data_IF_579600368784
#
_entry.id   IF_579600368784
#
_cell.length_a   1.000
_cell.length_b   1.000
_cell.length_c   1.000
_cell.angle_alpha   90.00
_cell.angle_beta   90.00
_cell.angle_gamma   90.00
#
_symmetry.space_group_name_H-M   'P 1'
#
loop_
_entity.id
_entity.type
_entity.pdbx_description
1 polymer ?
#
# COMPACT_ATOMS: atom_id res chain seq x y z
N UNK A 1 -22.23 14.70 -5.32
CA UNK A 1 -22.90 13.94 -4.10
C UNK A 1 -23.01 14.76 -2.93
N UNK A 2 -23.82 14.45 -2.48
CA UNK A 2 -24.53 14.71 -1.05
C UNK A 2 -23.58 14.00 0.00
N UNK A 3 -22.82 14.96 0.73
CA UNK A 3 -22.27 14.33 2.06
C UNK A 3 -23.05 13.37 2.75
N UNK A 4 -24.03 13.46 3.10
CA UNK A 4 -25.09 12.25 3.64
C UNK A 4 -25.21 10.91 2.83
N UNK A 5 -25.20 11.21 1.62
CA UNK A 5 -25.45 10.36 0.81
C UNK A 5 -24.49 9.36 0.57
N UNK A 6 -23.01 10.11 1.37
CA UNK A 6 -21.45 9.52 0.85
C UNK A 6 -21.31 8.68 2.48
N UNK A 7 -21.95 9.49 3.51
CA UNK A 7 -21.69 9.11 4.56
C UNK A 7 -22.87 7.42 4.84
N UNK A 8 -23.77 7.94 4.37
CA UNK A 8 -24.78 6.39 4.39
C UNK A 8 -23.91 4.92 3.43
N UNK A 9 -23.74 5.44 2.26
CA UNK A 9 -22.82 4.63 1.56
C UNK A 9 -21.65 3.85 1.97
N UNK A 10 -21.05 4.18 2.75
CA UNK A 10 -19.60 4.28 3.92
C UNK A 10 -19.79 3.25 4.90
N UNK A 11 -20.56 3.78 5.53
CA UNK A 11 -21.41 2.77 6.28
C UNK A 11 -21.75 1.68 5.67
N UNK A 12 -22.52 1.45 4.74
CA UNK A 12 -22.96 0.71 4.24
C UNK A 12 -21.75 -0.70 3.54
N UNK A 13 -20.61 0.02 3.35
CA UNK A 13 -19.67 -0.88 3.30
C UNK A 13 -18.57 -1.13 4.41
N UNK A 14 -18.88 0.13 5.33
CA UNK A 14 -18.40 -0.82 6.81
C UNK A 14 -18.94 -1.64 7.59
N UNK A 15 -20.17 -1.80 7.39
CA UNK A 15 -20.99 -3.07 7.60
C UNK A 15 -20.56 -4.50 6.71
N UNK A 16 -20.47 -4.15 5.69
CA UNK A 16 -20.39 -5.12 4.42
C UNK A 16 -18.83 -6.05 4.99
N UNK A 17 -17.67 -5.04 5.28
CA UNK A 17 -16.58 -5.74 5.59
C UNK A 17 -16.65 -5.98 7.28
N UNK A 18 -17.48 -5.67 8.15
CA UNK A 18 -17.25 -6.25 9.32
C UNK A 18 -18.14 -7.68 9.53
N UNK A 19 -18.97 -8.08 8.17
CA UNK A 19 -19.61 -9.12 8.11
C UNK A 19 -18.83 -10.37 7.21
N UNK A 20 -17.73 -9.66 6.71
CA UNK A 20 -16.67 -10.56 5.62
C UNK A 20 -15.37 -10.53 6.53
N UNK A 21 -15.06 -9.94 7.16
CA UNK A 21 -14.07 -9.69 8.59
C UNK A 21 -14.01 -10.43 9.29
N UNK A 22 -12.66 -11.50 9.73
CA UNK A 22 -12.46 -11.63 11.25
C UNK A 22 -11.92 -10.65 11.99
N UNK A 23 -11.58 -9.41 12.08
CA UNK A 23 -11.45 -8.49 12.45
C UNK A 23 -12.29 -7.02 12.33
N UNK A 24 -13.33 -7.01 12.77
CA UNK A 24 -14.43 -5.82 12.58
C UNK A 24 -13.83 -4.90 13.07
N UNK A 25 -13.87 -3.51 12.10
CA UNK A 25 -13.71 -2.69 12.52
C UNK A 25 -15.17 -1.45 13.15
N UNK A 26 -15.10 -0.98 14.45
CA UNK A 26 -15.48 -0.41 15.13
C UNK A 26 -15.01 1.78 14.63
N UNK A 27 -15.88 1.92 13.14
CA UNK A 27 -15.55 2.64 13.16
C UNK A 27 -16.34 4.06 12.83
N UNK A 28 -16.28 5.58 13.70
CA UNK A 28 -17.47 6.56 13.44
C UNK A 28 -17.05 7.49 12.27
N UNK A 29 -17.97 7.61 11.40
CA UNK A 29 -17.72 8.51 9.77
C UNK A 29 -18.14 9.44 10.14
N UNK A 30 -17.54 10.36 10.79
CA UNK A 30 -17.67 11.47 10.77
C UNK A 30 -17.00 12.42 9.59
N UNK A 31 -17.70 13.75 9.16
CA UNK A 31 -17.08 14.58 7.40
C UNK A 31 -15.48 14.17 7.48
N UNK A 32 -14.56 14.42 8.59
CA UNK A 32 -13.01 14.29 8.28
C UNK A 32 -12.65 13.01 8.29
N UNK A 33 -12.86 11.90 8.37
CA UNK A 33 -12.82 10.65 8.35
C UNK A 33 -13.48 10.13 7.11
N UNK A 34 -14.71 10.56 6.96
CA UNK A 34 -15.36 10.04 5.23
C UNK A 34 -14.22 10.76 4.22
N UNK A 35 -14.08 12.12 4.50
CA UNK A 35 -12.70 12.24 3.38
C UNK A 35 -11.83 12.35 3.31
N UNK A 36 -11.02 11.83 4.91
CA UNK A 36 -10.03 10.97 4.67
C UNK A 36 -10.00 9.50 3.83
N UNK A 37 -11.02 8.87 3.76
CA UNK A 37 -11.40 7.50 3.09
C UNK A 37 -11.61 8.03 1.66
N UNK A 38 -12.37 9.01 1.13
CA UNK A 38 -12.44 9.28 -0.28
C UNK A 38 -10.92 9.95 -0.04
N UNK A 39 -10.06 10.50 0.20
CA UNK A 39 -8.79 10.67 -0.32
C UNK A 39 -7.87 9.85 0.08
N UNK A 40 -7.85 7.79 0.44
CA UNK A 40 -7.12 7.54 0.23
C UNK A 40 -7.74 6.42 -0.81
N UNK A 41 -8.72 6.14 -1.22
CA UNK A 41 -9.81 5.87 -2.01
C UNK A 41 -9.40 6.23 -3.62
N UNK A 42 -8.83 7.66 -4.03
CA UNK A 42 -8.91 8.04 -5.12
C UNK A 42 -7.31 8.23 -5.13
N UNK A 43 -6.13 8.10 -4.14
CA UNK A 43 -5.25 8.02 -4.30
C UNK A 43 -4.78 6.71 -4.61
N UNK A 44 -4.80 5.41 -4.44
CA UNK A 44 -5.25 3.75 -4.72
C UNK A 44 -5.61 3.63 -5.96
N UNK A 45 -6.89 4.38 -6.16
CA UNK A 45 -7.07 4.28 -7.56
C UNK A 45 -6.39 5.03 -8.92
N UNK A 46 -5.49 5.94 -8.63
CA UNK A 46 -4.10 6.04 -9.69
C UNK A 46 -3.40 5.01 -9.50
N UNK A 47 -2.59 5.04 -11.14
CA UNK A 47 -1.98 3.92 -11.37
C UNK A 47 -0.45 4.45 -10.73
N UNK A 48 0.44 3.89 -10.20
CA UNK A 48 1.65 4.05 -9.15
C UNK A 48 1.10 5.22 -8.31
N UNK A 49 -0.59 5.15 -7.58
CA UNK A 49 -0.72 5.82 -6.57
C UNK A 49 -0.34 5.29 -5.25
N UNK A 50 0.48 5.96 -4.99
CA UNK A 50 1.17 5.43 -3.12
C UNK A 50 0.92 6.79 -1.81
N UNK A 51 0.83 6.31 -0.93
CA UNK A 51 -0.19 7.46 0.44
C UNK A 51 0.73 7.38 1.71
N UNK A 52 1.27 8.34 2.31
CA UNK A 52 1.78 8.47 2.95
C UNK A 52 0.87 9.01 4.19
N UNK A 53 0.45 8.39 5.03
CA UNK A 53 -0.41 9.03 6.24
C UNK A 53 0.19 9.16 7.35
N UNK A 54 0.33 11.00 7.78
CA UNK A 54 0.82 11.14 9.09
C UNK A 54 0.10 11.50 9.49
N UNK A 55 0.17 10.88 11.35
CA UNK A 55 -0.81 11.24 12.24
C UNK A 55 -0.36 10.93 13.59
N UNK A 56 -1.09 11.32 14.39
CA UNK A 56 -0.87 10.10 16.05
C UNK A 56 -1.54 8.80 15.79
N UNK A 57 -0.68 8.29 16.68
CA UNK A 57 -1.90 6.84 17.26
C UNK A 57 -2.81 7.06 17.49
N UNK A 58 -3.70 6.05 17.40
CA UNK A 58 -5.06 6.21 17.30
C UNK A 58 -6.10 6.43 16.18
N UNK A 59 -5.60 7.45 15.13
CA UNK A 59 -6.30 8.61 14.43
C UNK A 59 -7.34 7.80 12.90
N UNK A 60 -7.06 6.29 12.99
CA UNK A 60 -7.72 5.61 12.54
C UNK A 60 -7.39 5.49 11.33
N UNK A 61 -6.32 6.01 10.86
CA UNK A 61 -5.40 5.70 9.48
C UNK A 61 -5.17 3.98 8.96
N UNK A 62 -4.77 3.49 9.76
CA UNK A 62 -4.91 1.83 9.34
C UNK A 62 -5.85 1.39 8.88
N UNK A 63 -7.27 1.55 9.65
CA UNK A 63 -8.41 1.43 9.59
C UNK A 63 -8.96 2.01 8.87
N UNK A 64 -8.75 2.86 8.33
CA UNK A 64 -9.78 3.91 7.00
C UNK A 64 -8.60 3.15 5.79
N UNK A 65 -7.39 3.24 5.77
CA UNK A 65 -6.92 2.60 4.78
C UNK A 65 -7.82 0.91 4.03
N UNK A 66 -8.02 0.07 5.20
CA UNK A 66 -8.59 -0.87 5.03
C UNK A 66 -10.09 -1.04 4.12
N UNK A 67 -10.89 0.13 5.11
CA UNK A 67 -11.81 0.40 4.57
C UNK A 67 -11.95 0.76 3.21
N UNK A 68 -10.90 1.79 2.42
CA UNK A 68 -11.03 2.36 1.30
C UNK A 68 -10.29 1.12 0.34
N UNK A 69 -9.52 0.45 0.84
CA UNK A 69 -9.09 -0.93 -0.16
C UNK A 69 -10.29 -1.93 -0.28
N UNK A 70 -11.34 -1.94 0.81
CA UNK A 70 -12.65 -2.82 0.48
C UNK A 70 -13.42 -2.07 -0.42
N UNK A 71 -13.91 -0.86 -0.16
CA UNK A 71 -14.55 -0.12 -1.70
C UNK A 71 -13.86 -0.49 -2.74
N UNK A 72 -12.57 -0.32 -2.92
CA UNK A 72 -12.23 -0.66 -3.72
C UNK A 72 -11.31 -1.96 -4.61
N UNK A 73 -12.59 -3.30 -3.73
CA UNK A 73 -12.15 -4.31 -4.29
C UNK A 73 -10.81 -4.70 -4.56
N UNK A 74 -9.56 -3.89 -3.69
CA UNK A 74 -8.29 -4.07 -3.90
C UNK A 74 -8.09 -4.73 -2.53
N UNK A 75 -6.95 -5.95 -2.68
CA UNK A 75 -6.42 -6.89 -1.95
C UNK A 75 -5.98 -6.14 -0.32
N UNK A 76 -6.30 -5.88 0.19
CA UNK A 76 -5.75 -5.36 1.45
C UNK A 76 -4.13 -6.44 2.32
N UNK A 77 -3.31 -5.80 2.24
CA UNK A 77 -2.29 -6.89 2.67
C UNK A 77 -1.84 -5.86 3.67
N UNK A 78 -1.31 -7.07 4.76
CA UNK A 78 -0.58 -5.83 6.08
C UNK A 78 0.67 -7.22 6.63
N UNK A 79 1.58 -6.99 7.47
CA UNK A 79 2.26 -7.91 7.72
C UNK A 79 2.36 -8.21 9.04
N UNK A 80 2.33 -8.94 9.52
CA UNK A 80 2.00 -9.73 10.85
C UNK A 80 3.22 -9.92 11.72
N UNK A 81 3.37 -9.05 12.63
CA UNK A 81 4.93 -9.13 13.16
C UNK A 81 4.96 -10.05 14.44
N UNK A 82 5.61 -11.10 14.28
CA UNK A 82 5.80 -12.47 15.37
C UNK A 82 7.32 -12.29 15.82
N UNK A 83 7.83 -12.60 17.13
CA UNK A 83 9.13 -12.37 17.28
C UNK A 83 10.45 -12.86 16.81
N UNK A 84 10.24 -13.91 15.87
CA UNK A 84 10.86 -14.27 15.19
C UNK A 84 10.95 -13.47 13.06
N UNK A 85 9.74 -12.67 13.28
CA UNK A 85 9.84 -12.11 12.04
C UNK A 85 10.99 -11.37 11.66
N UNK A 86 11.92 -11.59 10.82
CA UNK A 86 13.42 -10.91 10.42
C UNK A 86 13.18 -10.91 9.11
N UNK A 87 14.30 -10.13 8.38
CA UNK A 87 14.44 -9.73 7.07
C UNK A 87 14.17 -10.58 6.02
N UNK A 88 14.51 -12.00 6.31
CA UNK A 88 13.67 -12.86 5.70
C UNK A 88 12.38 -13.14 5.42
N UNK A 89 12.22 -13.33 6.14
CA UNK A 89 10.24 -12.95 6.34
C UNK A 89 9.94 -11.69 5.77
N UNK A 90 10.51 -10.76 6.24
CA UNK A 90 10.03 -9.36 4.95
C UNK A 90 10.16 -9.81 3.60
N UNK A 91 11.31 -9.78 2.85
CA UNK A 91 11.31 -9.94 1.88
C UNK A 91 10.26 -11.12 0.98
N UNK A 92 10.74 -12.37 2.01
CA UNK A 92 9.37 -12.97 1.22
C UNK A 92 7.97 -11.89 1.22
N UNK A 93 7.69 -11.71 1.84
CA UNK A 93 6.17 -11.07 1.84
C UNK A 93 6.49 -10.16 0.44
N UNK A 94 7.54 -9.20 0.85
CA UNK A 94 7.44 -8.16 -0.27
C UNK A 94 7.77 -8.56 -1.83
N UNK A 95 8.15 -9.46 -1.75
CA UNK A 95 8.41 -10.87 -2.91
C UNK A 95 7.00 -11.12 -3.84
N UNK A 96 6.01 -11.74 -2.92
CA UNK A 96 5.09 -12.24 -2.66
C UNK A 96 4.08 -11.29 -3.25
N UNK A 97 4.18 -9.64 -2.72
CA UNK A 97 3.22 -8.73 -3.01
C UNK A 97 3.26 -8.44 -4.65
N UNK A 98 4.75 -8.23 -5.08
CA UNK A 98 5.48 -8.00 -5.93
C UNK A 98 4.91 -9.05 -7.22
N UNK A 99 5.06 -10.04 -6.77
CA UNK A 99 4.21 -11.04 -8.01
C UNK A 99 3.52 -11.17 -8.23
N UNK A 100 2.35 -10.99 -7.27
CA UNK A 100 1.31 -11.27 -7.37
C UNK A 100 0.19 -9.92 -7.68
N UNK A 101 0.94 -8.49 -7.85
CA UNK A 101 1.21 -7.17 -8.51
C UNK A 101 1.30 -7.33 -9.87
N UNK A 102 2.36 -8.09 -10.24
CA UNK A 102 3.09 -7.86 -11.40
C UNK A 102 2.60 -9.01 -12.65
N UNK A 103 2.33 -10.58 -11.93
CA UNK A 103 2.01 -11.39 -12.89
C UNK A 103 0.49 -11.56 -12.87
N UNK A 104 -0.23 -11.51 -11.69
CA UNK A 104 -1.66 -11.53 -11.91
C UNK A 104 -2.83 -10.53 -11.91
N UNK A 105 -1.83 -9.34 -11.91
CA UNK A 105 -2.62 -8.38 -11.99
C UNK A 105 -3.59 -7.81 -11.20
N UNK A 106 -3.29 -7.84 -10.16
CA UNK A 106 -4.37 -8.06 -8.82
C UNK A 106 -4.03 -6.55 -8.12
N UNK A 107 -4.62 -5.60 -8.45
CA UNK A 107 -4.65 -4.62 -7.49
C UNK A 107 -4.79 -5.08 -5.76
N UNK A 108 -3.39 -4.55 -5.14
CA UNK A 108 -2.87 -5.23 -3.94
C UNK A 108 -2.49 -3.40 -3.41
N UNK A 109 -3.30 -3.42 -2.42
CA UNK A 109 -3.04 -2.21 -1.31
C UNK A 109 -2.01 -2.85 -0.03
N UNK A 110 -0.52 -2.60 -0.37
CA UNK A 110 0.33 -2.62 1.06
C UNK A 110 0.08 -1.48 2.15
N UNK A 111 -0.04 -1.99 3.04
CA UNK A 111 -0.16 -1.44 4.26
C UNK A 111 0.95 -1.30 5.19
N UNK A 112 1.36 -0.44 5.63
CA UNK A 112 2.85 -0.65 5.98
C UNK A 112 2.88 0.38 7.44
N UNK A 113 2.83 -0.13 8.85
CA UNK A 113 3.25 1.19 9.92
C UNK A 113 4.31 1.45 10.28
N UNK A 114 4.54 2.36 10.70
CA UNK A 114 6.08 2.85 11.49
C UNK A 114 6.50 1.56 12.89
N UNK A 115 5.28 1.30 13.60
CA UNK A 115 4.97 0.24 14.57
C UNK A 115 5.49 -0.63 14.07
N UNK A 116 5.80 -1.60 12.70
CA UNK A 116 6.37 -2.55 12.22
C UNK A 116 7.50 -2.57 11.38
N UNK A 117 8.57 -1.08 11.63
CA UNK A 117 9.42 -0.91 11.24
C UNK A 117 10.67 -1.74 12.07
N UNK A 118 11.28 -2.97 11.97
CA UNK A 118 12.16 -3.35 13.09
C UNK A 118 13.38 -3.48 12.57
N UNK A 119 13.75 -2.81 11.66
CA UNK A 119 14.98 -2.98 10.41
C UNK A 119 14.80 -1.80 9.44
N UNK A 120 16.02 -0.59 9.31
CA UNK A 120 16.00 0.25 8.44
C UNK A 120 15.94 -0.43 7.09
N UNK A 121 16.69 -1.26 6.72
CA UNK A 121 16.58 -2.15 5.62
C UNK A 121 15.17 -2.31 5.17
N UNK A 122 14.13 -2.35 5.94
CA UNK A 122 12.41 -2.36 5.59
C UNK A 122 12.25 -1.56 4.94
N UNK A 123 12.65 -0.29 4.85
CA UNK A 123 12.62 1.32 4.60
C UNK A 123 13.37 1.29 3.02
N UNK A 124 14.63 0.84 3.00
CA UNK A 124 15.51 0.67 1.80
C UNK A 124 15.19 -0.01 1.04
N UNK A 125 14.37 -1.33 1.21
CA UNK A 125 13.42 -2.11 -0.18
C UNK A 125 12.32 -1.61 -0.15
N UNK A 126 11.67 -0.78 0.94
CA UNK A 126 10.29 -0.35 0.21
C UNK A 126 10.06 1.14 -1.01
N UNK A 127 11.83 1.62 -0.36
CA UNK A 127 12.04 3.27 -1.50
C UNK A 127 12.85 2.28 -2.35
N UNK A 128 13.28 0.85 -2.74
CA UNK A 128 13.11 0.82 -3.97
C UNK A 128 12.06 0.19 -4.58
N UNK A 129 10.85 -0.16 -3.90
CA UNK A 129 9.77 -0.41 -4.48
C UNK A 129 8.93 0.66 -5.39
N UNK A 130 9.15 1.61 -4.22
CA UNK A 130 8.47 2.74 -4.41
C UNK A 130 9.01 3.69 -6.01
N UNK A 131 10.42 3.52 -6.04
CA UNK A 131 11.50 4.41 -7.28
C UNK A 131 10.96 3.41 -8.13
N UNK A 132 11.41 2.17 -8.28
CA UNK A 132 11.83 0.91 -9.74
C UNK A 132 10.58 0.26 -9.79
N UNK A 133 9.73 -0.13 -8.99
CA UNK A 133 9.06 -1.48 -8.50
C UNK A 133 9.58 -2.87 -8.37
N UNK A 134 11.08 -2.81 -8.41
CA UNK A 134 11.93 -3.77 -7.84
C UNK A 134 12.83 -4.06 -6.29
N UNK A 135 13.20 -4.88 -5.95
CA UNK A 135 14.59 -5.13 -4.63
C UNK A 135 15.37 -5.49 -5.30
N UNK A 136 16.65 -5.29 -5.03
CA UNK A 136 17.78 -5.70 -5.59
C UNK A 136 17.99 -7.29 -5.10
N UNK A 137 18.41 -8.32 -5.95
CA UNK A 137 18.56 -9.49 -5.33
C UNK A 137 17.23 -10.30 -4.51
N UNK A 138 16.18 -9.68 -4.62
CA UNK A 138 15.08 -10.44 -4.10
C UNK A 138 14.65 -11.80 -4.95
N UNK A 139 14.69 -11.77 -6.14
CA UNK A 139 14.55 -13.21 -6.81
C UNK A 139 15.57 -14.09 -7.02
N UNK A 140 14.85 -15.13 -6.90
CA UNK A 140 16.03 -16.54 -7.11
C UNK A 140 15.72 -16.60 -8.21
N UNK A 141 16.52 -17.47 -8.93
CA UNK A 141 16.74 -17.89 -10.44
C UNK A 141 15.11 -18.43 -11.22
N UNK A 142 15.29 -19.29 -10.41
CA UNK A 142 13.44 -20.29 -10.76
C UNK A 142 12.69 -18.78 -10.94
N UNK A 143 12.10 -17.71 -9.82
CA UNK A 143 10.87 -17.31 -9.77
C UNK A 143 11.30 -16.03 -11.01
N UNK A 144 12.50 -15.57 -11.70
CA UNK A 144 13.04 -14.73 -12.53
C UNK A 144 12.56 -15.70 -13.84
N UNK A 145 12.50 -17.11 -14.12
CA UNK A 145 12.34 -17.76 -15.12
C UNK A 145 10.55 -17.54 -14.94
N UNK A 146 9.73 -17.69 -13.83
CA UNK A 146 8.42 -17.86 -14.04
C UNK A 146 7.47 -16.24 -14.41
N UNK A 147 9.06 -14.98 -13.35
CA UNK A 147 8.50 -13.67 -14.40
C UNK A 147 8.26 -13.07 -15.83
N UNK A 148 10.03 -14.02 -16.40
CA UNK A 148 9.99 -14.18 -17.84
C UNK A 148 8.93 -15.06 -18.62
N UNK A 149 8.38 -15.51 -17.95
CA UNK A 149 7.65 -16.78 -18.75
C UNK A 149 6.17 -15.99 -18.88
N UNK A 150 5.75 -15.16 -17.38
CA UNK A 150 4.46 -14.97 -17.14
C UNK A 150 4.61 -13.58 -18.09
N UNK A 151 5.58 -13.08 -18.71
CA UNK A 151 5.29 -11.88 -19.34
C UNK A 151 5.66 -11.89 -20.84
N UNK A 152 5.66 -12.92 -21.17
CA UNK A 152 5.71 -12.92 -22.44
C UNK A 152 4.98 -12.74 -23.09
N UNK A 153 3.57 -13.60 -22.65
CA UNK A 153 2.05 -12.76 -23.48
C UNK A 153 1.75 -11.27 -23.56
N UNK A 154 2.32 -10.56 -22.62
CA UNK A 154 1.63 -9.26 -22.22
C UNK A 154 2.94 -8.50 -23.39
N UNK A 155 4.22 -8.68 -22.83
CA UNK A 155 4.85 -8.27 -24.10
C UNK A 155 4.80 -8.58 -25.59
N UNK A 156 4.33 -10.05 -25.95
CA UNK A 156 3.77 -9.80 -27.45
C UNK A 156 2.74 -8.76 -27.67
N UNK A 157 1.88 -9.03 -26.75
CA UNK A 157 0.27 -7.58 -27.17
C UNK A 157 1.17 -6.47 -27.54
N UNK A 158 1.66 -6.27 -26.44
CA UNK A 158 2.52 -4.93 -26.48
C UNK A 158 3.04 -4.52 -27.83
N UNK A 159 3.50 -5.66 -28.94
CA UNK A 159 4.72 -5.35 -30.19
C UNK A 159 5.90 -5.73 -29.91
N UNK A 160 6.57 -5.57 -28.96
CA UNK A 160 7.62 -5.28 -28.05
C UNK A 160 8.48 -7.18 -28.67
N UNK A 161 10.06 -6.94 -28.56
CA UNK A 161 10.75 -7.56 -28.14
C UNK A 161 11.03 -8.29 -27.20
N UNK A 162 10.98 -10.21 -26.58
CA UNK A 162 10.73 -10.72 -25.62
C UNK A 162 12.24 -10.64 -25.63
N UNK A 163 13.36 -9.59 -24.89
CA UNK A 163 14.43 -9.88 -24.84
C UNK A 163 14.39 -9.73 -22.75
N UNK A 164 14.89 -10.50 -22.16
CA UNK A 164 15.05 -10.70 -20.54
C UNK A 164 14.30 -9.33 -19.82
N UNK A 165 15.28 -8.18 -21.00
CA UNK A 165 15.27 -6.96 -20.41
C UNK A 165 14.08 -6.41 -20.42
N UNK A 166 13.49 -6.25 -21.54
CA UNK A 166 12.22 -5.91 -21.19
C UNK A 166 11.13 -6.55 -21.00
N UNK A 167 10.91 -7.62 -20.96
CA UNK A 167 10.20 -8.72 -20.03
C UNK A 167 10.20 -8.12 -18.68
N UNK A 168 11.16 -8.25 -17.93
CA UNK A 168 11.68 -7.80 -16.78
C UNK A 168 11.14 -6.19 -16.54
N UNK A 169 11.19 -5.54 -17.35
CA UNK A 169 10.95 -3.74 -17.43
C UNK A 169 9.34 -4.04 -17.73
N UNK A 170 8.74 -4.37 -18.40
CA UNK A 170 7.21 -4.66 -18.57
C UNK A 170 6.54 -5.29 -16.87
N UNK A 171 7.68 -6.12 -16.75
CA UNK A 171 7.05 -6.66 -15.43
C UNK A 171 7.08 -5.63 -13.92
N UNK A 172 8.22 -4.78 -13.79
CA UNK A 172 8.21 -3.75 -12.98
C UNK A 172 7.48 -2.69 -13.11
N UNK A 173 6.61 -2.54 -14.44
CA UNK A 173 5.68 -1.37 -14.70
C UNK A 173 4.06 -1.74 -14.45
N UNK A 174 4.04 -2.98 -14.40
CA UNK A 174 2.80 -4.10 -13.59
C UNK A 174 2.61 -3.63 -12.49
N UNK A 175 3.58 -3.99 -12.02
CA UNK A 175 3.81 -3.93 -10.39
C UNK A 175 3.77 -2.52 -9.65
N UNK A 176 4.23 -1.69 -10.12
CA UNK A 176 3.99 -0.34 -10.00
C UNK A 176 2.45 0.49 -9.86
N UNK A 177 1.62 -0.30 -11.26
CA UNK A 177 0.50 0.04 -11.68
C UNK A 177 -0.25 -0.38 -10.37
N UNK A 178 -0.03 -1.81 -10.13
CA UNK A 178 -0.85 -2.81 -9.00
C UNK A 178 -0.69 -2.91 -8.03
N UNK A 179 0.57 -2.29 -7.45
CA UNK A 179 1.04 -2.13 -6.29
C UNK A 179 0.73 -0.94 -5.70
N UNK A 180 -0.11 -0.44 -4.96
CA UNK A 180 -0.18 0.77 -4.06
C UNK A 180 0.16 0.29 -2.32
N UNK A 181 1.27 1.14 -2.19
CA UNK A 181 1.87 1.41 -0.64
C UNK A 181 1.08 2.27 -0.13
N UNK A 182 0.56 1.97 1.11
CA UNK A 182 0.43 3.07 2.11
C UNK A 182 0.87 2.85 2.88
N UNK A 183 1.53 3.76 3.85
CA UNK A 183 2.56 3.92 4.78
C UNK A 183 2.08 4.96 5.69
N UNK A 184 2.26 4.42 6.93
CA UNK A 184 1.63 5.33 8.33
C UNK A 184 2.52 5.61 9.01
N UNK A 185 2.78 6.90 9.24
CA UNK A 185 4.02 7.28 10.55
C UNK A 185 3.91 8.41 11.43
N UNK A 186 3.85 8.50 12.64
CA UNK A 186 3.77 9.71 13.46
C UNK A 186 4.86 10.55 13.32
N UNK A 187 4.40 11.61 12.41
CA UNK A 187 5.40 12.82 12.26
C UNK A 187 6.26 13.50 13.59
N UNK A 188 5.82 12.98 14.84
CA UNK A 188 6.86 13.10 16.08
C UNK A 188 8.03 12.38 16.38
N UNK A 189 9.50 13.42 16.20
CA UNK A 189 10.64 13.04 16.81
C UNK A 189 11.09 13.05 15.28
N UNK A 190 12.97 12.84 15.91
CA UNK A 190 13.74 13.12 14.78
C UNK A 190 13.83 11.97 13.84
N UNK A 191 13.40 10.89 14.35
CA UNK A 191 13.70 9.22 13.82
C UNK A 191 12.93 9.53 11.91
N UNK A 192 11.69 10.43 12.28
CA UNK A 192 10.85 10.33 10.92
C UNK A 192 11.23 11.28 10.46
N UNK A 193 11.94 12.59 10.32
CA UNK A 193 12.79 13.14 9.96
C UNK A 193 14.10 12.70 9.15
N UNK A 194 14.71 12.06 9.54
CA UNK A 194 16.01 11.47 9.75
C UNK A 194 15.84 10.08 8.19
N UNK A 195 14.52 9.50 8.25
CA UNK A 195 14.17 8.16 7.88
C UNK A 195 12.99 8.83 6.54
N UNK A 196 13.30 10.11 6.56
CA UNK A 196 12.29 11.14 5.21
C UNK A 196 13.40 11.67 4.41
N UNK A 197 14.67 11.70 5.12
CA UNK A 197 16.01 12.34 4.47
C UNK A 197 16.79 10.85 3.48
N UNK A 198 17.15 9.70 4.67
CA UNK A 198 17.72 8.90 4.00
C UNK A 198 16.71 7.95 2.70
N UNK A 199 15.05 8.14 3.02
CA UNK A 199 14.32 7.73 1.88
C UNK A 199 13.52 8.48 1.37
N UNK A 200 14.07 9.44 0.60
CA UNK A 200 13.50 10.10 -0.12
C UNK A 200 11.74 9.74 -1.45
N UNK A 201 11.75 8.46 -1.76
CA UNK A 201 10.95 7.72 -2.54
C UNK A 201 9.60 7.82 -1.49
N UNK A 202 9.82 8.14 -0.24
CA UNK A 202 8.07 8.09 0.50
C UNK A 202 7.83 9.17 0.75
N UNK A 203 7.89 10.26 0.18
CA UNK A 203 7.88 12.17 -0.08
C UNK A 203 7.69 11.83 -1.95
N UNK A 204 8.03 11.41 -2.31
CA UNK A 204 8.63 11.82 -4.11
C UNK A 204 7.69 10.81 -4.74
N UNK A 205 7.43 9.96 -4.16
CA UNK A 205 6.51 8.46 -4.75
C UNK A 205 5.15 8.45 -4.38
N UNK A 206 4.90 8.90 -2.83
CA UNK A 206 3.86 8.94 -1.88
C UNK A 206 2.93 10.73 -1.65
N UNK A 207 1.72 9.71 -2.36
CA UNK A 207 0.66 11.71 -1.67
C UNK A 207 0.66 11.41 -0.35
N UNK A 208 0.80 12.99 0.14
CA UNK A 208 0.81 12.81 2.06
C UNK A 208 -0.14 13.33 2.38
N UNK A 209 -1.25 12.39 3.09
CA UNK A 209 -2.28 12.93 3.81
C UNK A 209 -1.99 13.17 5.23
N UNK A 210 -2.52 14.24 6.11
CA UNK A 210 -2.64 14.42 7.37
C UNK A 210 -3.42 14.64 8.08
N UNK A 211 -3.14 13.14 8.93
CA UNK A 211 -4.65 13.20 10.15
C UNK A 211 -4.34 13.82 11.15
N UNK A 212 -4.82 15.34 11.46
CA UNK A 212 -4.71 16.08 12.56
C UNK A 212 -5.47 15.59 13.80
N UNK A 213 -5.53 16.17 14.91
CA UNK A 213 -6.56 15.54 16.22
C UNK A 213 -7.87 15.86 15.31
N UNK A 214 -8.95 15.07 15.65
CA UNK A 214 -10.48 15.38 15.22
C UNK A 214 -10.63 16.33 16.18
N UNK A 215 -11.59 16.89 15.35
CA UNK A 215 -12.38 18.33 15.89
C UNK A 215 -13.28 17.74 17.38
N UNK A 216 -13.26 18.50 18.26
CA UNK A 216 -14.70 18.00 19.47
C UNK A 216 -15.45 17.42 18.71
N UNK A 217 -16.45 18.03 17.86
CA UNK A 217 -17.82 17.83 17.23
C UNK A 217 -17.30 16.04 17.11
N UNK A 218 -16.56 15.39 16.77
CA UNK A 218 -16.33 13.81 16.00
C UNK A 218 -16.19 13.46 17.35
N UNK A 219 -16.05 13.93 18.83
CA UNK A 219 -15.68 13.14 19.63
C UNK A 219 -17.03 12.83 20.65
N UNK A 220 -18.07 13.65 20.32
CA UNK A 220 -19.46 13.71 21.51
C UNK A 220 -20.48 12.71 20.03
#
# INVERSE_FOLDING_TARGET
MDFEQLGHSLDYYLQEYNQQSTKPMKLMLFLDAISHVCRISRIIRQPMGNALLLGMGGSGRQSLTRLASFMAEFACFQIELTKAYGAYDWREDVKKLMLNAGLQRRETVFLFSDTQIKSESFLEDLNNVLNSGDVPNIYQPDEMDKIYQGMKGTVQELGLPATKSILFSVYQKQVRSNLHTVITMSPIGEIFRARLRQFPALVNCCTIDWFCPWPDSALQ
#
